data_IF_288239912860
#
_entry.id   IF_288239912860
#
_cell.length_a   1.000
_cell.length_b   1.000
_cell.length_c   1.000
_cell.angle_alpha   90.00
_cell.angle_beta   90.00
_cell.angle_gamma   90.00
#
_symmetry.space_group_name_H-M   'P 1'
#
loop_
_entity.id
_entity.type
_entity.pdbx_description
1 polymer ?
#
# COMPACT_ATOMS: atom_id res chain seq x y z
N UNK A 1 25.87 -9.11 16.68
CA UNK A 1 25.48 -8.45 18.07
C UNK A 1 25.13 -10.27 18.61
N UNK A 2 25.71 -10.09 20.04
CA UNK A 2 25.02 -10.77 20.49
C UNK A 2 23.69 -11.33 21.18
N UNK A 3 22.36 -12.18 20.86
CA UNK A 3 21.03 -12.35 21.42
C UNK A 3 20.96 -13.24 22.51
N UNK A 4 20.71 -12.71 23.82
CA UNK A 4 20.63 -14.04 24.68
C UNK A 4 19.21 -14.49 24.27
N UNK A 5 18.53 -15.47 24.36
CA UNK A 5 17.63 -16.69 24.48
C UNK A 5 17.46 -17.67 24.90
N UNK A 6 16.79 -17.88 25.74
CA UNK A 6 16.16 -19.36 26.48
C UNK A 6 15.43 -20.04 25.98
N UNK A 7 14.78 -19.81 24.44
CA UNK A 7 13.50 -20.16 24.27
C UNK A 7 13.78 -20.64 22.72
N UNK A 8 13.12 -21.60 22.14
CA UNK A 8 12.97 -21.93 20.55
C UNK A 8 11.76 -21.00 19.97
N UNK A 9 13.19 -19.44 19.28
CA UNK A 9 12.27 -18.50 18.39
C UNK A 9 12.72 -18.35 17.31
N UNK A 10 11.70 -17.50 16.26
CA UNK A 10 12.38 -17.24 15.05
C UNK A 10 13.14 -16.24 15.20
N UNK A 11 14.47 -16.33 14.22
CA UNK A 11 15.72 -15.23 14.35
C UNK A 11 14.78 -13.59 13.88
N UNK A 12 14.15 -14.17 13.57
CA UNK A 12 13.09 -12.54 12.97
C UNK A 12 12.49 -12.07 14.52
N UNK A 13 12.05 -13.18 15.42
CA UNK A 13 10.94 -12.75 16.62
C UNK A 13 12.67 -11.45 17.31
N UNK A 14 13.88 -12.32 17.53
CA UNK A 14 14.37 -12.30 18.08
C UNK A 14 15.11 -10.32 17.91
N UNK A 15 15.20 -10.40 16.63
CA UNK A 15 15.69 -9.51 16.43
C UNK A 15 14.66 -8.08 15.95
N UNK A 16 13.64 -8.32 16.26
CA UNK A 16 12.51 -7.42 16.11
C UNK A 16 12.07 -6.57 18.10
N UNK A 17 12.65 -7.69 18.57
CA UNK A 17 12.60 -7.66 19.86
C UNK A 17 13.76 -6.64 20.57
N UNK A 18 14.64 -6.90 19.92
CA UNK A 18 16.47 -5.76 19.98
C UNK A 18 16.26 -4.70 19.36
N UNK A 19 15.17 -4.07 18.89
CA UNK A 19 14.52 -3.08 18.20
C UNK A 19 15.72 -3.06 16.83
N UNK A 20 15.87 -4.23 16.34
CA UNK A 20 16.36 -4.36 14.91
C UNK A 20 15.16 -4.72 13.36
N UNK A 21 14.94 -3.71 12.23
CA UNK A 21 14.62 -4.25 11.63
C UNK A 21 15.49 -4.57 10.28
N UNK A 22 14.37 -5.63 9.57
CA UNK A 22 14.81 -6.08 7.98
C UNK A 22 13.38 -5.91 7.34
N UNK A 23 13.88 -5.46 6.13
CA UNK A 23 12.84 -5.61 5.24
C UNK A 23 11.87 -7.29 4.96
N UNK A 24 10.53 -7.24 4.97
CA UNK A 24 9.70 -8.10 5.14
C UNK A 24 8.42 -8.75 4.24
N UNK A 25 8.86 -7.84 2.88
CA UNK A 25 7.62 -8.06 1.87
C UNK A 25 6.76 -9.06 1.66
N UNK A 26 7.41 -10.39 1.88
CA UNK A 26 6.82 -11.70 2.16
C UNK A 26 6.05 -11.90 3.51
N UNK A 27 5.61 -11.42 4.16
CA UNK A 27 5.22 -11.75 5.60
C UNK A 27 5.87 -13.04 6.05
N UNK A 28 7.07 -12.97 6.16
CA UNK A 28 8.27 -14.29 6.63
C UNK A 28 7.59 -15.99 5.82
N UNK A 29 7.22 -15.88 4.51
CA UNK A 29 6.76 -16.75 3.80
C UNK A 29 8.39 -17.61 3.03
N UNK A 30 8.90 -16.63 3.56
CA UNK A 30 10.88 -17.55 2.73
C UNK A 30 10.61 -17.50 1.62
N UNK A 31 9.90 -16.63 0.64
CA UNK A 31 10.26 -16.89 -0.66
C UNK A 31 10.83 -15.23 -1.29
N UNK A 32 10.84 -14.16 -0.49
CA UNK A 32 11.38 -13.06 -1.35
C UNK A 32 12.65 -12.58 -1.02
N UNK A 33 13.71 -13.58 -0.08
CA UNK A 33 14.78 -13.00 0.08
C UNK A 33 15.45 -12.12 0.69
N UNK A 34 14.58 -10.92 1.31
CA UNK A 34 15.51 -9.60 1.87
C UNK A 34 15.24 -9.35 2.97
N UNK A 35 15.42 -11.01 3.91
CA UNK A 35 15.48 -10.81 5.26
C UNK A 35 16.92 -11.50 5.33
N UNK A 36 17.43 -11.55 4.26
CA UNK A 36 19.10 -12.28 4.58
C UNK A 36 19.49 -11.45 5.16
N UNK A 37 20.20 -11.85 6.50
CA UNK A 37 21.44 -11.75 7.65
C UNK A 37 22.07 -12.74 7.88
N UNK A 38 23.69 -12.04 7.69
CA UNK A 38 24.53 -13.37 8.99
C UNK A 38 24.13 -13.60 9.73
N UNK A 39 23.79 -15.07 10.19
CA UNK A 39 23.87 -15.82 11.52
C UNK A 39 24.86 -16.61 12.06
N UNK A 40 25.19 -16.83 13.02
CA UNK A 40 25.50 -18.08 14.06
C UNK A 40 25.68 -18.15 15.49
N UNK A 41 25.65 -19.57 15.86
CA UNK A 41 25.16 -19.73 17.03
C UNK A 41 24.29 -20.94 17.15
N UNK A 42 23.27 -21.01 17.96
CA UNK A 42 22.33 -22.15 17.74
C UNK A 42 20.81 -22.40 17.15
N UNK A 43 21.52 -22.63 15.87
CA UNK A 43 20.33 -21.93 14.94
C UNK A 43 19.70 -23.37 14.27
N UNK A 44 18.52 -23.18 13.72
CA UNK A 44 17.97 -24.64 12.98
C UNK A 44 18.57 -24.83 11.53
N UNK A 45 18.58 -26.25 10.88
CA UNK A 45 19.46 -26.40 10.22
C UNK A 45 18.62 -25.74 8.71
N UNK A 46 19.31 -25.71 7.53
CA UNK A 46 18.98 -24.65 6.44
C UNK A 46 17.28 -25.53 6.24
N UNK A 47 16.49 -24.67 6.30
CA UNK A 47 15.27 -24.54 5.40
C UNK A 47 15.09 -24.74 4.26
N UNK A 48 13.43 -25.66 3.16
CA UNK A 48 13.74 -25.72 2.17
C UNK A 48 13.89 -24.06 1.44
N UNK A 49 13.12 -23.28 1.98
CA UNK A 49 13.28 -21.89 1.44
C UNK A 49 14.31 -21.43 1.45
N UNK A 50 15.36 -21.11 2.79
CA UNK A 50 16.59 -21.10 2.36
C UNK A 50 16.94 -21.76 1.62
N UNK A 51 17.22 -22.76 1.73
CA UNK A 51 18.08 -23.62 0.00
C UNK A 51 18.20 -23.76 -1.53
N UNK A 52 16.38 -22.91 -1.41
CA UNK A 52 16.41 -22.57 -2.91
C UNK A 52 16.65 -20.92 -3.08
N UNK A 53 16.68 -20.18 -2.16
CA UNK A 53 16.70 -18.45 -1.71
C UNK A 53 18.40 -18.11 -1.82
N UNK A 54 19.03 -19.19 -0.86
CA UNK A 54 20.22 -18.74 -0.61
C UNK A 54 21.74 -19.01 -1.98
N UNK A 55 22.12 -18.62 -2.48
CA UNK A 55 23.52 -19.02 -2.85
C UNK A 55 24.54 -19.78 -1.85
N UNK A 56 25.14 -20.64 -2.62
CA UNK A 56 25.74 -21.85 -2.43
C UNK A 56 27.00 -20.43 -1.33
N UNK A 57 27.63 -19.29 -1.54
CA UNK A 57 28.69 -18.68 -1.20
C UNK A 57 27.86 -18.15 -0.35
N UNK A 58 26.47 -17.70 -0.25
CA UNK A 58 25.83 -17.07 0.96
C UNK A 58 25.65 -18.37 2.29
N UNK A 59 25.24 -19.30 1.55
CA UNK A 59 25.30 -20.55 2.16
C UNK A 59 26.63 -20.75 3.37
N UNK A 60 27.52 -20.64 2.64
CA UNK A 60 29.09 -20.70 3.36
C UNK A 60 29.76 -19.69 3.95
N UNK A 61 28.65 -18.67 3.46
CA UNK A 61 29.13 -17.30 4.51
C UNK A 61 28.30 -17.21 5.98
N UNK A 62 26.72 -17.83 6.21
CA UNK A 62 26.52 -17.70 7.40
C UNK A 62 25.51 -17.04 7.07
N UNK A 63 24.93 -17.04 5.74
CA UNK A 63 23.59 -15.85 5.96
C UNK A 63 22.46 -16.50 6.02
N UNK A 64 21.79 -16.73 6.12
CA UNK A 64 20.18 -16.94 6.81
C UNK A 64 19.33 -16.33 6.26
N UNK A 65 17.60 -16.93 6.13
CA UNK A 65 16.46 -15.78 6.02
C UNK A 65 16.02 -15.98 7.39
N UNK A 66 16.17 -14.53 8.04
CA UNK A 66 15.59 -14.48 9.52
C UNK A 66 13.69 -14.81 9.47
N UNK A 67 13.29 -14.57 8.41
CA UNK A 67 11.76 -15.63 8.61
C UNK A 67 11.63 -17.09 8.84
N UNK A 68 13.06 -18.17 8.63
CA UNK A 68 12.77 -19.58 8.55
C UNK A 68 13.72 -20.40 9.07
N UNK A 69 14.97 -19.16 10.12
CA UNK A 69 16.01 -19.35 10.45
C UNK A 69 15.33 -19.54 12.07
N UNK A 70 15.26 -20.72 13.22
CA UNK A 70 14.87 -20.61 14.30
C UNK A 70 16.86 -20.47 15.48
N UNK A 71 16.27 -20.07 16.20
CA UNK A 71 16.97 -20.17 17.47
C UNK A 71 16.89 -20.47 18.90
N UNK A 72 18.02 -21.50 18.62
CA UNK A 72 17.49 -22.53 20.34
C UNK A 72 18.01 -22.58 21.42
N UNK A 73 19.03 -20.88 21.43
CA UNK A 73 19.94 -20.51 21.98
C UNK A 73 20.42 -19.16 21.68
N UNK A 74 21.46 -19.02 22.40
CA UNK A 74 22.32 -16.98 22.39
C UNK A 74 22.39 -17.29 20.47
N UNK A 75 22.26 -16.22 20.00
CA UNK A 75 23.03 -16.08 18.28
C UNK A 75 23.52 -14.95 18.33
N UNK A 76 24.24 -14.87 17.50
CA UNK A 76 24.97 -13.43 16.98
C UNK A 76 24.68 -13.61 15.43
N UNK A 77 23.80 -12.01 15.39
CA UNK A 77 23.27 -11.46 14.19
C UNK A 77 24.54 -10.55 13.42
N UNK A 78 24.62 -10.76 12.31
CA UNK A 78 25.45 -9.37 11.77
C UNK A 78 24.68 -9.13 10.20
N UNK A 79 24.76 -8.03 9.69
CA UNK A 79 23.97 -7.46 8.75
C UNK A 79 25.02 -7.72 7.52
N UNK A 80 24.38 -8.23 6.70
CA UNK A 80 24.82 -8.28 5.51
C UNK A 80 23.81 -7.23 4.79
N UNK A 81 24.73 -6.22 4.65
CA UNK A 81 24.33 -4.94 4.00
C UNK A 81 24.37 -5.02 2.56
N UNK A 82 23.01 -5.30 2.28
CA UNK A 82 22.32 -4.94 1.17
C UNK A 82 21.52 -3.96 0.99
N UNK A 83 21.51 -2.41 0.57
CA UNK A 83 20.58 -1.57 0.74
C UNK A 83 19.27 -1.74 0.67
N UNK A 84 18.43 -2.47 1.85
CA UNK A 84 16.97 -2.51 1.86
C UNK A 84 16.69 -1.50 2.10
N UNK A 85 15.78 -1.22 0.83
CA UNK A 85 14.77 0.38 1.44
C UNK A 85 15.30 1.31 2.41
N UNK A 86 16.55 1.63 2.04
CA UNK A 86 16.71 2.60 2.72
C UNK A 86 17.16 3.52 1.90
N UNK A 87 15.77 3.55 0.43
CA UNK A 87 15.44 4.87 0.27
C UNK A 87 14.73 5.24 1.61
N UNK A 88 15.38 6.47 1.48
CA UNK A 88 14.70 7.42 2.60
C UNK A 88 13.45 7.73 1.49
N UNK A 89 12.57 7.40 2.42
CA UNK A 89 11.22 8.33 1.99
C UNK A 89 11.52 9.35 3.22
N UNK A 90 12.50 9.89 2.83
CA UNK A 90 12.85 11.58 3.07
C UNK A 90 11.57 11.89 3.39
N UNK A 91 10.86 12.27 5.23
CA UNK A 91 10.10 13.23 5.30
C UNK A 91 10.02 14.33 4.06
N UNK A 92 8.85 14.09 3.07
CA UNK A 92 8.87 15.31 2.16
C UNK A 92 7.95 16.20 2.80
N UNK A 93 8.59 17.08 3.69
CA UNK A 93 7.98 18.36 3.87
C UNK A 93 7.67 19.05 2.65
N UNK A 94 6.53 20.00 2.41
CA UNK A 94 6.28 21.08 1.91
C UNK A 94 5.67 22.11 2.94
N UNK A 95 6.88 22.90 3.60
CA UNK A 95 5.99 23.79 4.28
C UNK A 95 6.09 25.52 3.39
N UNK A 96 4.70 26.15 3.38
CA UNK A 96 4.57 26.97 2.88
C UNK A 96 4.62 28.05 3.12
N UNK A 97 4.57 28.51 5.06
CA UNK A 97 4.69 29.55 5.77
C UNK A 97 6.02 29.25 6.81
N UNK A 98 6.06 30.05 7.69
CA UNK A 98 7.04 30.60 8.67
C UNK A 98 5.97 30.07 9.91
N UNK A 99 6.47 28.61 10.32
CA UNK A 99 5.68 27.90 11.61
C UNK A 99 5.78 28.36 12.74
N UNK A 100 6.73 29.53 12.81
CA UNK A 100 7.23 29.81 14.47
C UNK A 100 5.69 31.18 14.71
N UNK A 101 4.92 31.69 13.97
CA UNK A 101 4.31 32.43 14.20
C UNK A 101 2.32 31.74 14.45
N UNK A 102 2.08 30.01 14.20
CA UNK A 102 1.19 29.37 14.31
C UNK A 102 1.25 29.02 15.60
N UNK A 103 -0.21 29.86 16.33
CA UNK A 103 -0.92 29.20 17.28
C UNK A 103 -1.47 27.93 17.82
N UNK A 104 -2.59 27.70 16.23
CA UNK A 104 -3.01 26.62 16.56
C UNK A 104 -3.08 26.34 14.98
N UNK A 105 -3.77 24.97 14.88
CA UNK A 105 -3.54 24.18 13.59
C UNK A 105 -5.16 22.75 13.56
N UNK A 106 -5.02 22.88 12.77
CA UNK A 106 -6.27 21.86 12.33
C UNK A 106 -5.51 20.54 11.26
N UNK A 107 -5.69 19.34 11.16
CA UNK A 107 -5.20 18.03 10.49
C UNK A 107 -6.14 17.04 10.11
N UNK A 108 -5.57 16.73 8.81
CA UNK A 108 -6.11 15.82 7.79
C UNK A 108 -5.16 14.60 7.91
N UNK A 109 -5.58 13.51 7.94
CA UNK A 109 -4.47 12.41 8.89
C UNK A 109 -4.96 11.05 8.33
N UNK A 110 -4.41 10.44 6.92
CA UNK A 110 -4.24 9.18 6.14
C UNK A 110 -3.88 8.43 6.76
N UNK A 111 -3.84 7.01 7.36
CA UNK A 111 -3.29 6.33 8.17
C UNK A 111 -3.13 5.00 6.53
N UNK A 112 -2.50 5.27 6.06
CA UNK A 112 -2.32 4.00 5.11
C UNK A 112 -1.46 2.81 5.83
N UNK A 113 -1.51 1.52 5.00
CA UNK A 113 -0.84 0.32 5.57
C UNK A 113 0.71 0.12 5.27
N UNK A 114 1.03 1.08 4.04
CA UNK A 114 2.64 1.54 4.19
C UNK A 114 2.35 2.59 4.04
N UNK A 115 2.16 3.60 4.10
CA UNK A 115 3.06 4.98 4.24
C UNK A 115 1.13 5.80 4.62
N UNK A 116 1.60 6.84 5.63
CA UNK A 116 1.11 7.83 6.31
C UNK A 116 1.22 8.89 6.01
N UNK A 117 0.20 9.59 5.51
CA UNK A 117 -0.03 11.01 4.64
C UNK A 117 -0.71 12.12 5.79
N UNK A 118 -0.47 13.61 5.97
CA UNK A 118 -0.85 14.27 6.54
C UNK A 118 -0.67 15.54 6.57
N UNK A 119 -1.74 16.13 6.10
CA UNK A 119 -2.08 18.05 5.78
C UNK A 119 -2.29 18.72 7.36
N UNK A 120 -1.44 19.25 7.47
CA UNK A 120 -1.58 20.57 8.50
C UNK A 120 -2.10 21.83 7.96
N UNK A 121 -3.51 22.68 8.51
CA UNK A 121 -3.53 23.75 8.09
C UNK A 121 -3.73 24.47 9.35
N UNK A 122 -4.02 26.24 8.88
CA UNK A 122 -4.58 27.05 9.76
C UNK A 122 -6.01 26.70 9.73
N UNK A 123 -6.53 26.90 10.99
CA UNK A 123 -7.83 26.76 11.74
C UNK A 123 -8.90 27.28 10.38
N UNK A 124 -8.49 28.18 9.31
CA UNK A 124 -9.26 28.17 8.13
C UNK A 124 -9.58 27.15 6.74
N UNK A 125 -9.04 26.15 7.45
CA UNK A 125 -8.80 25.05 6.67
C UNK A 125 -8.46 24.97 5.36
N UNK A 126 -7.90 26.55 5.04
CA UNK A 126 -7.82 26.44 3.61
C UNK A 126 -6.26 27.01 3.89
N UNK A 127 -5.51 27.57 4.49
CA UNK A 127 -4.31 27.40 4.56
C UNK A 127 -3.44 26.66 4.93
N UNK A 128 -2.93 26.09 3.74
CA UNK A 128 -2.37 24.56 4.19
C UNK A 128 -1.12 25.12 4.58
N UNK A 129 -0.31 24.46 6.21
CA UNK A 129 0.75 24.77 6.72
C UNK A 129 2.13 24.35 6.37
N UNK A 130 1.67 22.91 6.50
CA UNK A 130 2.79 21.30 6.44
C UNK A 130 2.05 20.66 5.63
N UNK A 131 2.78 19.52 4.66
CA UNK A 131 2.31 18.74 4.27
C UNK A 131 3.60 17.50 4.92
N UNK A 132 3.16 16.75 5.32
CA UNK A 132 4.22 15.62 5.23
C UNK A 132 3.93 13.97 5.08
N UNK A 133 4.80 13.23 4.57
CA UNK A 133 4.75 11.95 4.19
C UNK A 133 5.60 10.90 5.03
N UNK A 134 5.72 9.96 5.36
CA UNK A 134 6.06 8.59 5.46
C UNK A 134 5.85 7.33 5.40
N UNK A 135 6.77 6.29 5.75
CA UNK A 135 6.79 5.36 5.72
C UNK A 135 6.07 4.53 7.02
N UNK A 136 4.90 3.89 7.04
CA UNK A 136 4.55 3.38 8.25
C UNK A 136 5.03 2.07 8.59
N UNK A 137 5.67 2.54 10.05
CA UNK A 137 6.66 1.91 11.06
C UNK A 137 5.75 0.99 11.67
N UNK A 138 4.48 0.52 11.50
CA UNK A 138 3.95 -0.41 11.95
C UNK A 138 4.30 -1.55 10.97
N UNK A 139 5.32 -1.52 9.46
CA UNK A 139 5.36 -2.91 8.58
C UNK A 139 6.77 -3.43 9.23
N UNK A 140 7.01 -3.27 10.07
CA UNK A 140 8.13 -4.06 11.07
C UNK A 140 7.26 -5.33 11.97
N UNK A 141 6.02 -5.37 12.21
CA UNK A 141 5.05 -5.78 12.58
C UNK A 141 4.60 -6.72 12.15
N UNK A 142 4.49 -6.16 10.59
CA UNK A 142 3.66 -7.06 10.10
C UNK A 142 3.29 -6.45 8.55
N UNK A 143 3.83 -7.36 7.09
CA UNK A 143 3.98 -7.11 5.86
C UNK A 143 2.66 -6.47 5.15
N UNK A 144 1.60 -6.98 5.98
CA UNK A 144 0.05 -6.89 5.39
C UNK A 144 -0.73 -6.36 6.48
N UNK A 145 -2.23 -6.16 6.08
CA UNK A 145 -3.20 -5.66 7.27
C UNK A 145 -3.57 -6.90 8.15
N UNK A 146 -3.63 -8.53 7.58
CA UNK A 146 -3.63 -9.51 8.51
C UNK A 146 -2.77 -10.23 9.18
N UNK A 147 -1.31 -10.24 8.63
CA UNK A 147 -0.47 -10.25 9.56
C UNK A 147 -0.04 -9.28 11.18
N UNK A 148 -0.56 -7.83 10.78
CA UNK A 148 -0.74 -6.93 12.09
C UNK A 148 -2.21 -6.86 12.78
N UNK A 149 -3.12 -7.59 12.36
CA UNK A 149 -4.18 -7.74 12.94
C UNK A 149 -3.78 -9.24 14.09
N UNK A 150 -2.88 -9.91 13.54
CA UNK A 150 -2.57 -11.14 14.25
C UNK A 150 -1.70 -10.74 15.35
N UNK A 151 -0.41 -9.61 14.87
CA UNK A 151 0.18 -9.09 16.39
C UNK A 151 -0.64 -8.37 17.41
N UNK A 152 -1.65 -7.53 16.89
CA UNK A 152 -2.74 -6.95 17.82
C UNK A 152 -3.88 -7.78 18.47
N UNK A 153 -3.49 -9.26 18.17
CA UNK A 153 -4.13 -10.01 19.66
C UNK A 153 -4.40 -9.70 20.83
N UNK A 154 -2.88 -9.39 21.27
CA UNK A 154 -2.85 -9.04 22.70
C UNK A 154 -3.31 -7.60 23.07
N UNK A 155 -3.10 -7.39 24.06
CA UNK A 155 -3.21 -6.34 24.49
C UNK A 155 -1.89 -5.26 24.43
N UNK A 156 -0.65 -5.72 24.51
CA UNK A 156 0.72 -4.91 24.63
C UNK A 156 0.78 -5.09 22.91
N UNK A 157 -0.11 -6.03 22.02
CA UNK A 157 0.24 -5.73 20.61
C UNK A 157 -0.74 -4.30 19.98
N UNK A 158 -1.72 -4.65 20.91
CA UNK A 158 -2.37 -3.18 20.17
C UNK A 158 -1.64 -1.91 20.83
N UNK A 159 -0.98 -1.73 21.84
CA UNK A 159 -0.85 -0.39 22.37
C UNK A 159 0.80 -0.71 22.04
N UNK A 160 1.37 -1.11 20.97
CA UNK A 160 2.87 -1.19 20.81
C UNK A 160 2.16 -0.60 19.11
N UNK A 161 1.27 -1.42 18.20
CA UNK A 161 0.81 -0.59 17.38
C UNK A 161 0.04 0.89 16.90
N UNK A 162 -0.15 1.20 17.99
CA UNK A 162 -1.05 2.24 18.39
C UNK A 162 0.01 3.68 18.67
N UNK A 163 0.96 3.24 19.40
CA UNK A 163 1.86 4.14 19.74
C UNK A 163 2.71 4.25 18.91
N UNK A 164 3.55 3.44 17.66
CA UNK A 164 3.43 3.94 16.63
C UNK A 164 3.05 4.43 15.49
N UNK A 165 1.38 4.65 15.53
CA UNK A 165 0.91 5.39 14.76
C UNK A 165 0.94 7.44 15.61
N UNK A 166 0.83 7.40 16.76
CA UNK A 166 1.04 8.44 17.67
C UNK A 166 2.11 8.98 17.59
N UNK A 167 3.35 8.07 17.16
CA UNK A 167 4.52 8.29 17.04
C UNK A 167 4.93 9.09 15.77
N UNK A 168 4.28 8.23 15.08
CA UNK A 168 4.56 9.13 13.07
C UNK A 168 3.40 10.68 12.95
N UNK A 169 2.51 10.35 13.27
CA UNK A 169 1.35 11.93 13.57
C UNK A 169 2.55 12.70 14.06
N UNK A 170 3.18 12.36 15.72
CA UNK A 170 4.38 13.49 16.01
C UNK A 170 5.44 13.85 14.93
N UNK A 171 5.90 12.84 14.49
CA UNK A 171 7.59 13.35 13.39
C UNK A 171 6.49 13.96 12.64
N UNK A 172 5.15 13.91 11.86
CA UNK A 172 5.06 14.41 10.70
C UNK A 172 4.59 15.26 11.38
N UNK A 173 3.75 16.17 11.97
CA UNK A 173 3.29 17.48 12.56
C UNK A 173 4.60 18.62 13.43
N UNK A 174 5.83 17.64 14.00
CA UNK A 174 6.68 18.24 14.50
C UNK A 174 6.13 19.09 15.15
N UNK A 175 6.70 20.73 15.63
CA UNK A 175 6.11 21.80 16.40
C UNK A 175 4.81 21.88 16.27
N UNK A 176 3.74 21.74 15.43
CA UNK A 176 2.38 21.71 15.13
C UNK A 176 2.11 21.04 15.68
N UNK A 177 2.42 19.46 16.70
CA UNK A 177 1.67 18.24 17.32
C UNK A 177 0.33 18.72 18.45
N UNK A 178 1.25 19.53 19.18
CA UNK A 178 0.62 20.23 20.18
C UNK A 178 -0.19 21.55 20.13
N UNK A 179 0.04 21.65 18.53
CA UNK A 179 -0.84 22.83 17.83
C UNK A 179 -2.49 22.28 17.70
N UNK A 180 -2.50 21.07 17.19
CA UNK A 180 -3.66 20.65 17.06
C UNK A 180 -4.84 20.50 17.72
N UNK A 181 -5.74 21.37 17.66
CA UNK A 181 -7.18 21.20 17.91
C UNK A 181 -8.27 20.51 17.35
N UNK A 182 -8.29 20.17 16.00
CA UNK A 182 -8.98 19.52 15.28
C UNK A 182 -8.27 18.49 14.12
N UNK A 183 -8.79 17.00 14.46
CA UNK A 183 -8.24 16.18 13.40
C UNK A 183 -9.40 15.47 12.64
N UNK A 184 -9.64 15.25 11.13
CA UNK A 184 -9.79 14.18 10.69
C UNK A 184 -8.60 13.01 10.36
N UNK A 185 -8.69 11.63 11.06
CA UNK A 185 -8.38 10.57 10.91
C UNK A 185 -9.22 9.47 9.72
N UNK A 186 -8.40 9.28 8.54
CA UNK A 186 -8.93 8.17 7.53
C UNK A 186 -7.78 6.99 7.36
N UNK A 187 -8.53 5.94 6.72
CA UNK A 187 -7.44 4.76 6.79
C UNK A 187 -8.68 3.45 6.50
N UNK A 188 -8.11 2.59 6.19
CA UNK A 188 -8.65 1.31 6.48
C UNK A 188 -9.40 1.00 7.50
N UNK A 189 -10.68 -0.23 7.61
CA UNK A 189 -11.18 -0.24 8.93
C UNK A 189 -9.86 -0.86 10.07
N UNK A 190 -9.46 -1.53 9.55
CA UNK A 190 -8.30 -2.27 10.83
C UNK A 190 -7.28 -1.12 11.21
N UNK A 191 -6.64 -0.26 10.20
CA UNK A 191 -5.24 0.96 10.66
C UNK A 191 -6.59 2.05 11.53
N UNK A 192 -7.67 2.18 11.30
CA UNK A 192 -8.76 2.89 12.54
C UNK A 192 -8.30 2.13 13.60
N UNK A 193 -8.72 0.78 13.42
CA UNK A 193 -9.22 0.11 14.61
C UNK A 193 -7.64 0.32 15.72
N UNK A 194 -6.52 -0.41 15.12
CA UNK A 194 -5.49 0.34 15.55
C UNK A 194 -5.08 1.65 16.28
N UNK A 195 -5.48 2.82 15.49
CA UNK A 195 -5.58 4.04 16.44
C UNK A 195 -6.36 4.23 17.02
N UNK A 196 -7.71 3.43 17.00
CA UNK A 196 -8.08 3.84 18.86
C UNK A 196 -7.95 2.80 19.44
N UNK A 197 -7.06 2.09 19.68
CA UNK A 197 -6.49 1.01 20.44
C UNK A 197 -7.79 0.09 20.93
N UNK A 198 -8.67 -0.50 19.66
CA UNK A 198 -9.53 -1.34 19.78
C UNK A 198 -8.90 -2.87 19.35
N UNK A 199 -9.86 -3.43 19.23
CA UNK A 199 -9.55 -5.05 19.20
C UNK A 199 -9.86 -5.57 17.64
N UNK A 200 -9.23 -5.73 16.76
CA UNK A 200 -9.46 -5.90 15.05
C UNK A 200 -9.52 -7.57 15.10
N UNK A 201 -9.00 -8.32 16.02
CA UNK A 201 -9.33 -9.79 15.84
C UNK A 201 -10.39 -10.44 14.89
N UNK A 202 -11.76 -9.52 14.68
CA UNK A 202 -13.02 -10.12 14.38
C UNK A 202 -12.78 -9.67 12.74
N UNK A 203 -12.35 -8.63 12.16
CA UNK A 203 -12.02 -8.51 10.92
C UNK A 203 -11.70 -9.31 10.31
N UNK A 204 -10.57 -10.07 11.02
CA UNK A 204 -9.73 -11.02 9.64
C UNK A 204 -10.32 -12.17 10.43
N UNK A 205 -11.13 -12.56 11.11
CA UNK A 205 -12.17 -13.81 11.02
C UNK A 205 -13.47 -13.59 10.64
N UNK A 206 -14.28 -14.55 10.54
CA UNK A 206 -15.44 -14.99 9.42
C UNK A 206 -16.58 -14.65 10.97
N UNK A 207 -17.67 -13.78 10.95
CA UNK A 207 -17.88 -13.02 9.51
C UNK A 207 -17.88 -11.70 9.67
N UNK A 208 -16.46 -11.44 9.65
CA UNK A 208 -15.63 -10.58 9.08
C UNK A 208 -16.06 -9.19 9.83
N UNK A 209 -17.08 -9.00 10.81
CA UNK A 209 -17.49 -8.08 11.54
C UNK A 209 -16.29 -7.29 12.63
N UNK A 210 -16.70 -5.96 12.01
CA UNK A 210 -15.41 -4.92 13.31
C UNK A 210 -16.27 -4.62 14.33
N UNK A 211 -15.15 -3.81 15.33
CA UNK A 211 -15.97 -3.96 16.38
C UNK A 211 -16.75 -2.22 16.23
N UNK A 212 -16.56 -1.55 14.81
CA UNK A 212 -17.15 -0.67 14.67
C UNK A 212 -16.67 -0.05 13.20
N UNK A 213 -17.61 0.75 12.96
CA UNK A 213 -17.02 0.79 11.24
C UNK A 213 -17.25 2.36 11.06
N UNK A 214 -17.02 3.22 12.28
CA UNK A 214 -16.91 4.74 13.01
C UNK A 214 -17.34 6.22 11.69
N UNK A 215 -17.95 6.54 12.47
CA UNK A 215 -18.65 7.82 11.75
C UNK A 215 -18.99 8.95 12.94
N UNK A 216 -17.80 8.69 14.02
CA UNK A 216 -18.04 9.61 15.01
C UNK A 216 -16.63 10.28 15.51
N UNK A 217 -17.09 10.67 16.66
CA UNK A 217 -16.49 11.95 17.36
C UNK A 217 -15.38 11.29 18.24
N UNK A 218 -14.23 11.30 18.80
CA UNK A 218 -14.03 10.86 19.50
C UNK A 218 -12.60 12.32 20.14
N UNK A 219 -13.31 12.82 21.16
CA UNK A 219 -12.86 14.17 21.84
C UNK A 219 -13.04 14.74 20.09
N UNK A 220 -11.90 15.38 20.20
CA UNK A 220 -11.42 16.43 18.98
C UNK A 220 -10.91 15.91 17.63
N UNK A 221 -11.45 14.47 17.56
CA UNK A 221 -11.01 13.59 16.29
C UNK A 221 -12.01 13.31 15.70
N UNK A 222 -12.65 13.13 14.51
CA UNK A 222 -13.28 12.43 13.52
C UNK A 222 -12.78 11.55 12.78
N UNK A 223 -13.55 10.27 13.25
CA UNK A 223 -12.99 9.02 12.08
C UNK A 223 -14.13 9.12 11.20
N UNK A 224 -13.86 9.45 10.41
CA UNK A 224 -15.10 8.97 8.74
C UNK A 224 -15.14 7.38 8.66
N UNK A 225 -16.71 7.70 8.28
CA UNK A 225 -17.66 6.24 7.69
C UNK A 225 -16.91 5.31 7.43
N UNK A 226 -16.38 3.96 7.68
CA UNK A 226 -16.04 2.62 6.92
C UNK A 226 -17.33 1.97 6.51
N UNK A 227 -16.83 2.04 5.58
CA UNK A 227 -18.60 0.71 4.82
C UNK A 227 -18.47 -0.48 5.13
N UNK A 228 -17.41 -1.48 5.53
CA UNK A 228 -16.68 -2.82 5.39
C UNK A 228 -15.76 -3.22 6.34
N UNK A 229 -14.93 -4.27 6.92
CA UNK A 229 -14.26 -4.88 7.20
C UNK A 229 -12.86 -4.15 6.24
N UNK A 230 -13.13 -4.36 5.39
CA UNK A 230 -12.63 -4.24 3.93
C UNK A 230 -12.56 -3.05 3.16
N UNK A 231 -13.55 -2.59 3.25
CA UNK A 231 -13.58 -1.72 2.86
C UNK A 231 -13.87 -0.08 3.41
N UNK A 232 -12.58 0.80 3.94
CA UNK A 232 -12.65 1.54 5.24
C UNK A 232 -12.78 3.13 4.78
N UNK A 233 -12.90 3.77 5.89
CA UNK A 233 -12.89 5.69 5.62
C UNK A 233 -12.13 5.99 4.66
N UNK A 234 -11.18 5.56 3.93
CA UNK A 234 -10.20 6.09 3.09
C UNK A 234 -10.99 6.06 1.21
N UNK A 235 -11.56 4.98 1.58
CA UNK A 235 -12.67 4.66 0.21
C UNK A 235 -13.81 5.51 0.70
N UNK A 236 -14.46 5.64 1.66
CA UNK A 236 -15.46 6.45 1.91
C UNK A 236 -15.41 8.00 1.49
N UNK A 237 -13.81 8.91 1.70
CA UNK A 237 -13.29 10.02 1.57
C UNK A 237 -12.74 9.44 -0.12
N UNK A 238 -12.17 8.74 -0.37
CA UNK A 238 -12.24 8.83 -2.11
C UNK A 238 -13.29 9.31 -2.67
N UNK A 239 -14.47 8.49 -2.49
CA UNK A 239 -15.28 8.83 -3.01
C UNK A 239 -16.07 9.88 -3.14
N UNK A 240 -15.84 10.47 -1.76
CA UNK A 240 -16.12 12.36 -1.46
C UNK A 240 -15.52 12.69 -2.36
N UNK A 241 -14.20 12.92 -2.13
CA UNK A 241 -13.17 13.88 -3.17
C UNK A 241 -13.31 13.77 -4.74
N UNK A 242 -13.65 12.39 -5.34
CA UNK A 242 -13.98 12.22 -6.44
C UNK A 242 -14.84 12.54 -7.24
N UNK A 243 -16.27 13.57 -6.21
CA UNK A 243 -17.36 13.94 -6.47
C UNK A 243 -17.87 12.58 -7.60
N UNK A 244 -17.89 11.51 -8.08
CA UNK A 244 -18.18 10.62 -8.71
C UNK A 244 -19.67 9.94 -8.82
N UNK A 245 -20.35 10.64 -7.71
CA UNK A 245 -21.72 10.25 -7.41
C UNK A 245 -22.60 11.40 -8.09
N UNK A 246 -22.13 12.11 -8.60
CA UNK A 246 -23.02 13.09 -9.22
C UNK A 246 -22.66 12.89 -11.08
N UNK A 247 -22.27 12.06 -11.30
CA UNK A 247 -22.06 12.02 -12.49
C UNK A 247 -21.37 10.17 -13.11
N UNK A 248 -22.51 9.33 -13.12
CA UNK A 248 -22.86 8.13 -12.79
C UNK A 248 -23.46 7.61 -14.51
N UNK A 249 -22.77 6.74 -14.93
CA UNK A 249 -22.22 5.45 -14.45
C UNK A 249 -20.49 5.81 -14.09
N UNK A 250 -20.14 5.77 -13.32
CA UNK A 250 -18.80 5.96 -12.54
C UNK A 250 -17.84 5.04 -12.22
N UNK A 251 -16.32 4.69 -12.10
CA UNK A 251 -15.54 3.92 -11.42
C UNK A 251 -14.62 4.27 -10.68
N UNK A 252 -14.41 4.33 -9.31
CA UNK A 252 -13.21 4.80 -8.68
C UNK A 252 -12.44 3.23 -8.43
N UNK A 253 -11.00 3.31 -8.26
CA UNK A 253 -10.14 2.61 -7.92
C UNK A 253 -9.32 3.03 -7.51
N UNK A 254 -8.81 2.32 -5.80
CA UNK A 254 -7.82 2.59 -5.66
C UNK A 254 -6.31 1.31 -5.33
N UNK A 255 -5.58 1.96 -5.89
CA UNK A 255 -4.31 0.73 -6.00
C UNK A 255 -3.36 1.30 -5.35
N UNK A 256 -3.36 0.18 -4.09
CA UNK A 256 -2.13 0.18 -3.51
C UNK A 256 -2.17 -1.66 -3.05
N UNK A 257 -1.72 -1.74 -1.52
CA UNK A 257 -1.28 -3.52 -1.95
C UNK A 257 -3.00 -4.04 -1.33
N UNK A 258 -3.91 -3.07 -0.95
CA UNK A 258 -5.63 -3.41 -1.84
C UNK A 258 -5.55 -3.46 -2.90
N UNK A 259 -6.68 -3.59 -3.35
CA UNK A 259 -7.56 -2.90 -4.55
C UNK A 259 -8.76 -2.53 -4.26
N UNK A 260 -8.99 -1.40 -3.61
CA UNK A 260 -10.30 -0.90 -3.54
C UNK A 260 -10.55 -0.47 -4.10
N UNK A 261 -12.55 -0.39 -4.60
CA UNK A 261 -13.16 -0.20 -6.06
C UNK A 261 -14.72 0.24 -5.60
N UNK A 262 -14.98 1.37 -5.88
CA UNK A 262 -16.50 1.89 -6.24
C UNK A 262 -17.13 2.15 -7.09
N UNK A 263 -17.78 1.69 -7.94
CA UNK A 263 -18.64 1.88 -8.81
C UNK A 263 -20.10 2.04 -8.54
N UNK A 264 -20.49 3.58 -9.29
CA UNK A 264 -21.45 4.15 -9.21
C UNK A 264 -22.15 4.06 -9.93
N UNK A 265 -23.96 3.21 -10.51
CA UNK A 265 -24.30 2.98 -11.80
C UNK A 265 -25.80 2.59 -10.96
N UNK A 266 -26.75 3.45 -12.05
CA UNK A 266 -28.27 3.40 -11.65
C UNK A 266 -28.34 3.63 -10.29
N UNK A 267 -28.20 4.43 -9.94
CA UNK A 267 -28.25 5.08 -8.32
C UNK A 267 -27.86 4.40 -7.15
N UNK A 268 -27.13 3.16 -7.55
CA UNK A 268 -26.81 2.26 -6.86
C UNK A 268 -25.24 2.32 -6.31
N UNK A 269 -24.49 2.05 -5.12
CA UNK A 269 -22.94 2.35 -5.08
C UNK A 269 -22.55 0.77 -4.50
N UNK A 270 -21.54 0.13 -5.68
CA UNK A 270 -21.13 -1.02 -5.54
C UNK A 270 -19.70 -0.58 -4.75
N UNK A 271 -19.30 -1.38 -4.18
CA UNK A 271 -17.85 -1.44 -3.34
C UNK A 271 -17.47 -2.37 -2.74
N UNK A 272 -15.88 -2.91 -3.39
CA UNK A 272 -15.07 -3.94 -3.23
C UNK A 272 -13.88 -3.55 -2.72
N UNK A 273 -13.22 -4.60 -2.65
CA UNK A 273 -11.19 -4.82 -2.06
C UNK A 273 -11.20 -6.00 -2.45
N UNK A 274 -10.21 -6.10 -3.25
CA UNK A 274 -9.24 -7.20 -3.79
C UNK A 274 -7.85 -7.00 -3.00
N UNK A 275 -7.29 -8.03 -2.82
CA UNK A 275 -5.68 -8.56 -2.61
C UNK A 275 -4.91 -8.32 -3.88
N UNK A 276 -4.38 -7.52 -3.98
CA UNK A 276 -3.72 -7.10 -5.23
C UNK A 276 -2.06 -7.23 -4.82
N UNK A 277 -2.02 -7.38 -3.80
CA UNK A 277 -0.41 -7.39 -2.99
C UNK A 277 0.49 -6.14 -3.38
N UNK A 278 1.50 -6.24 -2.88
CA UNK A 278 1.98 -4.81 -2.86
C UNK A 278 3.53 -4.43 -3.69
N UNK A 279 3.11 -5.13 -5.43
CA UNK A 279 3.90 -4.91 -6.09
C UNK A 279 3.54 -3.75 -6.77
N UNK A 280 2.33 -2.70 -6.85
CA UNK A 280 2.26 -1.55 -7.32
C UNK A 280 2.94 -0.54 -6.41
N UNK A 281 3.28 -1.20 -5.15
CA UNK A 281 4.35 -0.18 -4.29
C UNK A 281 5.78 -0.53 -4.25
N UNK A 282 6.07 -1.34 -4.73
CA UNK A 282 7.35 -1.74 -5.10
C UNK A 282 7.80 -2.85 -4.24
N UNK A 283 7.42 -2.99 -2.97
CA UNK A 283 7.13 -4.00 -2.20
C UNK A 283 8.12 -5.48 -2.18
N UNK A 284 6.98 -5.92 -3.38
CA UNK A 284 7.20 -7.45 -3.90
C UNK A 284 8.38 -7.13 -4.97
N UNK A 285 8.56 -6.33 -5.16
CA UNK A 285 9.47 -6.02 -6.69
C UNK A 285 10.91 -6.17 -6.17
N UNK A 286 11.90 -6.81 -7.21
CA UNK A 286 13.01 -6.77 -6.95
C UNK A 286 14.00 -6.03 -6.51
N UNK A 287 13.67 -4.71 -7.61
CA UNK A 287 14.37 -3.06 -7.56
C UNK A 287 13.32 -2.42 -7.39
N UNK A 288 12.16 -2.77 -7.07
CA UNK A 288 10.99 -1.83 -6.04
C UNK A 288 10.97 -0.88 -5.43
N UNK A 289 10.84 0.03 -5.49
CA UNK A 289 10.81 0.99 -4.65
C UNK A 289 9.65 2.19 -4.91
N UNK A 290 9.39 3.13 -3.73
CA UNK A 290 8.52 4.30 -4.00
C UNK A 290 8.94 4.99 -4.71
N UNK A 291 7.81 6.27 -5.18
CA UNK A 291 8.54 6.92 -6.68
C UNK A 291 9.36 8.06 -5.93
N UNK A 292 10.78 8.29 -5.28
CA UNK A 292 11.31 8.97 -4.74
C UNK A 292 12.86 9.27 -5.45
N UNK A 293 13.50 10.35 -5.24
CA UNK A 293 14.84 10.09 -6.13
C UNK A 293 15.28 9.22 -6.67
N UNK A 294 15.78 8.95 -7.84
CA UNK A 294 16.55 7.80 -8.42
C UNK A 294 15.57 6.80 -8.53
N UNK A 295 14.15 6.80 -8.21
CA UNK A 295 13.13 5.66 -9.16
C UNK A 295 13.12 5.94 -10.17
N UNK A 296 13.33 4.93 -11.16
CA UNK A 296 13.30 5.03 -12.48
C UNK A 296 11.20 4.84 -12.17
N UNK A 297 11.05 5.70 -13.11
CA UNK A 297 9.27 6.54 -13.01
C UNK A 297 8.59 6.26 -14.53
N UNK A 298 9.58 6.19 -15.22
CA UNK A 298 9.18 6.17 -17.06
C UNK A 298 10.03 5.54 -17.57
N UNK A 299 9.67 4.28 -18.66
CA UNK A 299 10.36 4.11 -19.55
C UNK A 299 9.80 4.05 -21.31
N UNK A 300 10.60 4.77 -22.04
CA UNK A 300 9.96 4.81 -22.84
C UNK A 300 9.76 3.44 -23.89
N UNK A 301 9.30 4.12 -24.92
CA UNK A 301 8.95 2.88 -26.37
C UNK A 301 10.34 2.30 -27.00
N UNK A 302 11.48 3.63 -27.07
CA UNK A 302 12.45 2.68 -27.08
C UNK A 302 13.89 2.02 -25.93
N UNK A 303 13.22 2.32 -25.23
CA UNK A 303 13.64 1.44 -23.56
C UNK A 303 14.52 2.57 -22.73
N UNK A 304 14.74 4.02 -23.79
CA UNK A 304 15.28 4.65 -22.89
C UNK A 304 14.60 4.74 -20.81
N UNK A 305 15.02 5.78 -20.26
CA UNK A 305 14.23 5.92 -19.15
C UNK A 305 14.36 7.07 -18.29
N UNK A 306 13.66 7.63 -17.71
CA UNK A 306 13.74 8.81 -16.63
C UNK A 306 13.50 8.26 -15.00
N UNK A 307 14.27 9.53 -13.91
CA UNK A 307 14.20 8.73 -12.77
C UNK A 307 13.69 10.39 -12.20
N UNK A 308 12.97 9.77 -11.03
CA UNK A 308 12.68 10.84 -10.35
C UNK A 308 13.80 11.79 -9.27
N UNK A 309 13.43 13.05 -9.72
CA UNK A 309 15.16 13.92 -9.31
C UNK A 309 15.89 14.08 -10.27
N UNK A 310 16.04 13.04 -11.44
CA UNK A 310 17.37 12.99 -12.30
C UNK A 310 18.14 12.37 -11.76
N UNK A 311 18.09 11.91 -10.68
CA UNK A 311 19.67 10.95 -10.16
C UNK A 311 19.83 9.57 -11.07
N UNK A 312 20.95 9.15 -10.59
CA UNK A 312 21.58 7.54 -11.27
C UNK A 312 19.94 6.80 -10.45
N UNK A 313 20.23 5.80 -11.17
CA UNK A 313 18.34 4.87 -11.31
C UNK A 313 19.25 3.60 -9.87
N UNK A 314 18.12 4.00 -8.32
CA UNK A 314 18.52 3.53 -7.20
C UNK A 314 17.18 2.26 -7.78
N UNK A 315 16.15 2.13 -7.93
CA UNK A 315 15.15 1.12 -8.81
C UNK A 315 14.14 1.33 -9.18
N UNK A 316 12.96 0.98 -9.24
CA UNK A 316 11.66 1.57 -10.56
C UNK A 316 10.23 1.50 -9.30
N UNK A 317 9.59 2.44 -9.64
CA UNK A 317 8.50 2.50 -9.03
C UNK A 317 7.18 2.09 -10.03
N UNK A 318 5.91 1.88 -9.34
CA UNK A 318 4.80 1.52 -10.01
C UNK A 318 4.59 2.20 -11.44
N UNK A 319 4.46 3.31 -11.71
CA UNK A 319 4.81 3.89 -13.30
C UNK A 319 5.92 3.83 -14.15
N UNK A 320 6.92 3.28 -13.52
CA UNK A 320 8.10 2.60 -14.49
C UNK A 320 8.02 1.53 -14.86
N UNK A 321 7.53 0.62 -13.72
CA UNK A 321 7.38 -0.72 -14.10
C UNK A 321 6.09 -1.28 -15.10
N UNK A 322 5.17 -0.62 -15.03
CA UNK A 322 4.13 -0.68 -15.87
C UNK A 322 4.51 -0.14 -17.28
N UNK A 323 5.42 0.77 -17.44
CA UNK A 323 5.89 1.26 -18.52
C UNK A 323 7.30 0.30 -19.03
N UNK A 324 8.33 -0.04 -18.33
CA UNK A 324 8.75 -1.40 -18.69
C UNK A 324 8.43 -2.71 -19.21
N UNK A 325 6.96 -3.02 -18.05
CA UNK A 325 6.46 -4.27 -18.81
C UNK A 325 5.52 -4.24 -20.14
N UNK A 326 5.50 -2.85 -20.40
CA UNK A 326 4.74 -2.74 -21.54
C UNK A 326 5.49 -2.50 -23.28
N UNK A 327 6.94 -1.86 -22.62
CA UNK A 327 8.27 -1.84 -23.39
C UNK A 327 8.48 -3.38 -24.21
N UNK A 328 8.62 -3.87 -22.61
CA UNK A 328 9.26 -5.48 -23.41
C UNK A 328 8.52 -6.53 -23.59
N UNK A 329 6.69 -6.39 -23.28
CA UNK A 329 5.56 -7.03 -24.21
C UNK A 329 5.69 -6.93 -25.71
N UNK A 330 6.00 -4.97 -26.03
CA UNK A 330 5.71 -4.70 -27.27
C UNK A 330 6.91 -5.56 -28.00
N UNK A 331 8.38 -5.42 -27.22
CA UNK A 331 10.16 -5.74 -27.92
C UNK A 331 9.77 -7.57 -27.94
N UNK A 332 8.70 -7.92 -27.61
CA UNK A 332 8.73 -9.69 -27.52
C UNK A 332 9.40 -10.20 -26.16
N UNK A 333 9.93 -9.66 -25.21
CA UNK A 333 10.95 -9.86 -24.67
C UNK A 333 10.33 -10.73 -23.48
N UNK A 334 8.99 -10.74 -23.20
CA UNK A 334 8.15 -10.96 -22.40
C UNK A 334 6.89 -11.48 -23.29
N UNK A 335 6.56 -13.06 -23.14
CA UNK A 335 5.59 -13.46 -24.01
C UNK A 335 4.21 -12.50 -23.11
N UNK A 336 2.88 -13.50 -24.01
CA UNK A 336 1.77 -12.60 -23.80
C UNK A 336 1.27 -13.52 -21.93
N UNK A 337 1.75 -14.79 -22.10
CA UNK A 337 1.43 -15.30 -20.62
C UNK A 337 2.39 -15.25 -19.20
N UNK A 338 3.83 -14.25 -20.04
CA UNK A 338 4.47 -13.41 -19.05
C UNK A 338 5.87 -14.60 -18.74
N UNK A 339 6.08 -15.61 -19.29
CA UNK A 339 7.05 -15.87 -19.81
C UNK A 339 8.40 -14.93 -19.62
N UNK A 340 9.60 -14.60 -18.93
CA UNK A 340 10.91 -13.94 -19.09
C UNK A 340 11.82 -15.19 -18.94
N UNK A 341 13.07 -14.96 -19.87
CA UNK A 341 13.99 -16.27 -19.72
C UNK A 341 15.43 -16.04 -18.53
N UNK A 342 15.26 -14.62 -18.24
CA UNK A 342 16.15 -14.39 -17.42
C UNK A 342 15.74 -12.74 -16.87
N UNK A 343 16.51 -12.32 -16.17
CA UNK A 343 16.29 -11.10 -15.45
C UNK A 343 17.16 -10.14 -16.68
N UNK A 344 16.43 -9.17 -17.05
CA UNK A 344 15.94 -8.10 -17.89
C UNK A 344 16.80 -6.69 -17.64
N UNK A 345 17.80 -6.09 -17.59
CA UNK A 345 18.06 -4.75 -17.32
C UNK A 345 17.52 -3.55 -18.10
N UNK A 346 16.97 -2.48 -17.55
CA UNK A 346 16.14 -1.43 -18.23
C UNK A 346 17.69 -0.68 -18.77
N UNK A 347 17.67 -0.78 -19.77
CA UNK A 347 18.72 -0.39 -20.51
C UNK A 347 19.97 -0.46 -19.91
N UNK A 348 20.88 0.48 -19.68
CA UNK A 348 22.43 0.39 -18.85
C UNK A 348 22.35 1.19 -17.44
N UNK A 349 21.31 0.53 -16.95
CA UNK A 349 21.03 0.42 -15.78
C UNK A 349 21.58 -0.62 -14.71
N UNK A 350 21.47 -0.05 -13.30
CA UNK A 350 21.68 -1.06 -12.30
C UNK A 350 20.42 -2.02 -12.28
N UNK A 351 19.02 -1.66 -12.36
CA UNK A 351 17.82 -1.89 -11.99
C UNK A 351 17.70 -2.89 -13.08
N UNK A 352 16.76 -4.20 -12.65
CA UNK A 352 16.49 -4.88 -13.66
C UNK A 352 14.78 -5.24 -13.39
N UNK A 353 14.48 -5.78 -13.79
CA UNK A 353 13.04 -6.61 -13.85
C UNK A 353 13.54 -8.23 -14.05
N UNK A 354 12.77 -9.16 -13.28
CA UNK A 354 13.40 -10.68 -13.26
C UNK A 354 11.69 -11.32 -13.86
N UNK A 355 12.09 -12.44 -13.80
CA UNK A 355 10.91 -13.65 -14.29
C UNK A 355 9.32 -13.31 -13.19
N UNK A 356 10.37 -13.33 -11.91
CA UNK A 356 9.38 -13.02 -10.53
C UNK A 356 8.58 -11.74 -10.42
N UNK A 357 9.43 -10.15 -10.64
CA UNK A 357 8.67 -9.25 -10.52
C UNK A 357 7.45 -9.05 -11.72
N UNK A 358 7.66 -10.28 -13.03
CA UNK A 358 6.77 -9.97 -13.98
C UNK A 358 5.27 -10.77 -13.45
N UNK A 359 5.66 -11.83 -12.70
CA UNK A 359 4.77 -12.81 -12.14
C UNK A 359 4.06 -12.14 -11.26
N UNK A 360 4.54 -11.15 -9.99
CA UNK A 360 3.93 -10.55 -9.03
C UNK A 360 3.20 -9.37 -9.91
N UNK A 361 3.46 -8.47 -10.25
CA UNK A 361 2.62 -8.05 -11.11
C UNK A 361 1.41 -8.09 -12.43
N UNK A 362 1.67 -9.34 -12.96
CA UNK A 362 0.11 -10.25 -13.18
C UNK A 362 -0.26 -10.73 -12.41
N UNK A 363 -0.21 -10.72 -10.78
CA UNK A 363 -1.16 -11.16 -9.81
C UNK A 363 -2.31 -10.15 -9.54
N UNK A 364 -1.01 -8.77 -9.42
CA UNK A 364 -1.83 -7.76 -8.91
C UNK A 364 -2.61 -6.69 -10.24
N UNK A 365 -1.95 -7.22 -11.59
CA UNK A 365 -3.03 -6.83 -11.90
C UNK A 365 -4.04 -7.40 -12.31
N UNK A 366 -4.10 -8.74 -12.69
CA UNK A 366 -5.22 -9.63 -12.77
C UNK A 366 -6.38 -9.16 -11.11
N UNK A 367 -5.86 -9.08 -10.30
CA UNK A 367 -6.81 -8.37 -8.86
C UNK A 367 -7.76 -7.75 -9.22
N UNK A 368 -6.90 -6.80 -9.75
CA UNK A 368 -7.48 -5.30 -10.12
C UNK A 368 -8.46 -4.99 -10.67
N UNK A 369 -8.35 -6.07 -12.30
CA UNK A 369 -9.09 -6.12 -13.08
C UNK A 369 -10.01 -6.71 -13.01
N UNK A 370 -9.93 -8.35 -12.33
CA UNK A 370 -10.90 -9.24 -11.96
C UNK A 370 -12.45 -8.21 -11.22
N UNK A 371 -11.88 -7.79 -10.47
CA UNK A 371 -12.62 -6.97 -9.35
C UNK A 371 -13.31 -6.04 -10.01
N UNK A 372 -12.84 -4.93 -10.80
CA UNK A 372 -13.30 -3.90 -11.83
C UNK A 372 -14.88 -4.71 -12.85
N UNK A 373 -14.33 -6.05 -13.59
CA UNK A 373 -14.99 -6.94 -14.45
C UNK A 373 -16.13 -7.21 -13.17
N UNK A 374 -16.32 -7.77 -12.40
CA UNK A 374 -17.02 -8.13 -11.09
C UNK A 374 -18.15 -7.13 -10.60
N UNK A 375 -17.47 -5.92 -10.69
CA UNK A 375 -18.77 -4.91 -10.42
C UNK A 375 -19.27 -4.40 -11.68
N UNK A 376 -18.31 -4.31 -12.54
CA UNK A 376 -19.30 -3.95 -14.26
C UNK A 376 -20.48 -4.96 -14.21
N UNK A 377 -20.06 -5.93 -14.36
CA UNK A 377 -21.10 -7.10 -14.17
C UNK A 377 -22.14 -7.43 -13.57
N UNK A 378 -22.15 -6.79 -12.25
CA UNK A 378 -23.29 -6.85 -11.14
C UNK A 378 -23.77 -5.05 -11.16
N UNK A 379 -23.22 -4.40 -11.73
CA UNK A 379 -24.26 -3.27 -12.32
C UNK A 379 -24.95 -3.72 -13.78
N UNK A 380 -24.63 -4.65 -14.10
CA UNK A 380 -24.89 -4.99 -15.90
C UNK A 380 -24.53 -4.00 -17.20
N UNK A 381 -23.71 -3.52 -16.58
CA UNK A 381 -22.33 -2.39 -17.72
C UNK A 381 -21.50 -2.65 -18.13
N UNK A 382 -21.03 -2.21 -19.51
CA UNK A 382 -19.70 -2.37 -19.76
C UNK A 382 -18.78 -1.01 -19.17
N UNK A 383 -17.48 -1.25 -19.36
CA UNK A 383 -16.98 -0.38 -19.28
C UNK A 383 -16.88 0.57 -20.37
N UNK A 384 -17.45 0.11 -21.68
CA UNK A 384 -17.39 1.12 -22.36
C UNK A 384 -18.73 2.58 -22.11
N UNK A 385 -19.79 2.31 -21.27
CA UNK A 385 -20.78 2.97 -20.62
C UNK A 385 -20.25 3.84 -19.51
N UNK A 386 -18.62 3.34 -18.50
CA UNK A 386 -18.31 4.33 -18.01
C UNK A 386 -18.24 5.94 -18.83
N UNK A 387 -18.57 6.88 -17.79
CA UNK A 387 -18.40 8.63 -17.92
C UNK A 387 -17.09 8.59 -17.32
N UNK A 388 -16.80 8.04 -16.03
CA UNK A 388 -15.65 8.20 -15.83
C UNK A 388 -14.90 7.13 -14.64
N UNK A 389 -13.49 7.29 -14.83
CA UNK A 389 -12.85 5.78 -14.58
C UNK A 389 -11.83 7.26 -13.48
N UNK A 390 -11.87 6.94 -12.36
CA UNK A 390 -11.22 7.69 -11.23
C UNK A 390 -9.63 6.72 -10.41
N UNK A 391 -9.17 7.13 -10.64
CA UNK A 391 -7.96 6.32 -10.09
C UNK A 391 -7.05 6.89 -9.20
N UNK A 392 -6.18 6.78 -8.17
CA UNK A 392 -6.01 7.04 -7.02
C UNK A 392 -5.28 5.62 -6.47
N UNK A 393 -4.07 6.29 -5.66
CA UNK A 393 -3.18 5.09 -4.84
C UNK A 393 -1.74 5.48 -5.57
N UNK A 394 -1.18 4.31 -5.75
CA UNK A 394 0.58 3.82 -5.08
C UNK A 394 0.46 4.21 -6.59
N UNK A 395 0.03 3.92 -8.27
CA UNK A 395 0.52 4.90 -9.30
C UNK A 395 0.70 6.20 -9.94
N UNK A 396 0.30 6.96 -8.45
CA UNK A 396 0.45 8.57 -8.79
C UNK A 396 -0.34 9.45 -9.90
N UNK A 397 0.15 10.42 -10.03
CA UNK A 397 -0.30 11.44 -10.96
C UNK A 397 -0.09 11.45 -12.60
N UNK A 398 1.36 10.66 -12.51
CA UNK A 398 2.25 10.59 -14.10
C UNK A 398 1.90 9.37 -14.45
N UNK A 399 1.39 8.20 -13.85
CA UNK A 399 1.14 7.18 -14.87
C UNK A 399 0.17 6.99 -16.21
N UNK A 400 1.14 6.25 -16.82
CA UNK A 400 0.64 6.17 -18.31
C UNK A 400 -0.50 5.31 -18.65
N UNK A 401 -1.64 5.76 -18.37
CA UNK A 401 -3.18 4.91 -18.43
C UNK A 401 -3.07 4.33 -20.05
N UNK A 402 -2.87 4.46 -20.80
CA UNK A 402 -2.49 3.38 -22.03
C UNK A 402 -1.54 2.83 -21.47
N UNK A 403 -0.60 2.36 -21.23
CA UNK A 403 0.24 1.19 -20.40
C UNK A 403 -0.39 0.74 -19.85
N UNK A 404 -1.10 1.41 -18.78
CA UNK A 404 -2.22 0.75 -17.87
C UNK A 404 -3.15 -0.55 -18.38
N UNK A 405 -3.84 0.29 -20.02
CA UNK A 405 -4.85 -0.37 -20.29
C UNK A 405 -4.23 -1.92 -21.38
N UNK A 406 -2.87 -1.18 -21.53
CA UNK A 406 -2.35 -2.33 -22.75
C UNK A 406 -1.83 -3.46 -22.03
N UNK A 407 -1.15 -3.36 -20.79
CA UNK A 407 -1.28 -4.05 -19.74
C UNK A 407 -1.84 -4.87 -19.49
N UNK A 408 -3.70 -4.50 -19.41
CA UNK A 408 -4.61 -4.87 -18.89
C UNK A 408 -4.77 -4.39 -17.58
N UNK A 409 -4.06 -3.76 -16.93
CA UNK A 409 -4.57 -3.28 -15.65
C UNK A 409 -6.23 -3.04 -15.30
N UNK A 410 -6.68 -2.14 -16.31
CA UNK A 410 -7.70 -1.58 -16.41
C UNK A 410 -7.97 -1.40 -17.85
N UNK A 411 -9.58 -1.34 -17.51
CA UNK A 411 -10.55 -1.77 -19.01
C UNK A 411 -9.75 -0.48 -20.20
N UNK A 412 -10.09 -0.70 -21.26
CA UNK A 412 -10.08 -0.01 -22.43
C UNK A 412 -11.18 0.75 -22.47
N UNK A 413 -10.71 2.23 -22.49
CA UNK A 413 -11.84 2.93 -22.40
C UNK A 413 -10.91 4.43 -23.07
N UNK A 414 -11.46 5.55 -23.64
CA UNK A 414 -11.16 6.90 -24.05
C UNK A 414 -10.84 7.30 -22.76
N UNK A 415 -9.39 7.99 -22.84
CA UNK A 415 -8.04 8.83 -22.17
C UNK A 415 -8.88 9.97 -21.50
N UNK A 416 -9.97 10.72 -21.92
CA UNK A 416 -10.87 12.25 -21.59
C UNK A 416 -11.49 11.33 -20.58
N UNK A 417 -11.75 9.99 -20.34
CA UNK A 417 -12.98 9.45 -19.40
C UNK A 417 -12.08 9.31 -18.30
N UNK A 418 -10.43 9.01 -17.63
CA UNK A 418 -9.63 8.46 -16.80
C UNK A 418 -9.01 10.24 -16.41
N UNK A 419 -9.92 10.03 -14.90
CA UNK A 419 -9.06 11.02 -14.09
C UNK A 419 -8.00 10.37 -12.99
N UNK A 420 -6.78 11.00 -13.21
CA UNK A 420 -5.91 10.65 -12.02
C UNK A 420 -6.17 11.72 -10.58
N UNK A 421 -6.16 10.92 -9.36
CA UNK A 421 -6.45 11.51 -8.11
C UNK A 421 -5.32 11.34 -7.25
N UNK A 422 -4.36 12.73 -6.90
CA UNK A 422 -3.91 12.79 -5.69
C UNK A 422 -4.34 12.06 -4.47
N UNK A 423 -3.63 11.01 -3.72
CA UNK A 423 -4.27 10.60 -2.56
C UNK A 423 -5.63 10.99 -2.05
N UNK A 424 -6.34 10.57 -2.78
CA UNK A 424 -8.02 11.07 -2.46
C UNK A 424 -8.79 10.88 -1.04
N UNK A 425 -8.35 10.00 -0.79
CA UNK A 425 -8.79 9.90 0.68
C UNK A 425 -8.43 10.91 1.56
N UNK A 426 -6.91 11.25 1.94
CA UNK A 426 -6.44 12.74 2.26
C UNK A 426 -7.10 13.78 2.01
N UNK A 427 -7.72 13.97 0.10
CA UNK A 427 -8.08 14.96 -0.06
C UNK A 427 -9.81 14.95 0.35
N UNK A 428 -10.37 14.08 0.80
CA UNK A 428 -11.52 13.32 1.29
C UNK A 428 -11.51 14.28 2.83
N UNK A 429 -10.98 13.92 3.37
CA UNK A 429 -10.33 14.28 5.04
C UNK A 429 -10.20 15.91 4.95
N UNK A 430 -9.67 16.79 4.27
CA UNK A 430 -9.23 18.18 3.95
C UNK A 430 -10.75 18.59 3.85
N UNK A 431 -11.71 17.94 2.79
CA UNK A 431 -12.78 18.55 2.59
C UNK A 431 -13.82 18.74 4.29
N UNK A 432 -13.60 17.61 4.76
CA UNK A 432 -14.47 17.73 5.88
C UNK A 432 -13.82 19.02 6.78
N UNK A 433 -12.64 19.08 6.89
CA UNK A 433 -12.11 20.40 7.54
C UNK A 433 -12.34 21.73 7.18
N UNK A 434 -12.60 21.73 5.50
CA UNK A 434 -13.18 23.01 4.89
C UNK A 434 -14.67 22.79 5.23
N UNK A 435 -15.54 22.01 5.04
CA UNK A 435 -17.01 22.30 5.71
C UNK A 435 -17.22 20.49 5.97
N UNK A 436 -18.02 20.60 7.50
CA UNK A 436 -18.35 20.31 8.10
C UNK A 436 -19.69 19.19 7.75
N UNK A 437 -20.29 19.92 6.78
CA UNK A 437 -21.51 19.09 5.81
C UNK A 437 -21.26 17.85 5.23
N UNK A 438 -19.82 17.79 4.25
CA UNK A 438 -19.62 16.71 4.19
C UNK A 438 -19.35 15.40 5.23
N UNK A 439 -19.51 15.35 6.49
CA UNK A 439 -20.06 14.60 7.76
C UNK A 439 -21.31 13.87 6.96
N UNK A 440 -22.51 14.22 7.06
CA UNK A 440 -23.55 13.82 6.32
C UNK A 440 -23.44 12.89 5.36
N UNK A 441 -22.43 13.53 4.26
CA UNK A 441 -22.35 13.01 2.83
C UNK A 441 -21.54 11.33 2.82
N UNK A 442 -20.32 11.38 3.51
CA UNK A 442 -20.12 10.39 4.09
C UNK A 442 -20.71 9.15 4.42
N UNK A 443 -21.63 10.13 5.57
CA UNK A 443 -22.98 8.52 6.04
C UNK A 443 -23.62 8.14 5.12
N UNK A 444 -23.87 8.80 3.87
CA UNK A 444 -25.14 8.78 3.14
C UNK A 444 -24.33 7.53 1.95
N UNK A 445 -22.86 8.32 1.58
CA UNK A 445 -21.99 7.56 0.89
C UNK A 445 -21.91 5.80 1.60
N UNK A 446 -21.85 5.60 3.02
CA UNK A 446 -21.53 3.96 3.69
C UNK A 446 -23.17 3.18 3.62
N UNK A 447 -24.10 4.48 3.64
CA UNK A 447 -25.57 3.54 3.64
C UNK A 447 -25.79 2.66 2.07
N UNK A 448 -25.66 4.32 1.31
CA UNK A 448 -25.78 3.91 -0.31
C UNK A 448 -25.11 2.23 -0.62
N UNK A 449 -23.82 2.37 0.17
CA UNK A 449 -23.10 1.20 -0.57
C UNK A 449 -23.48 -0.11 -0.25
N UNK A 450 -23.19 -0.90 -1.30
CA UNK A 450 -23.38 -2.38 -1.24
C UNK A 450 -22.09 -3.34 -1.52
N UNK A 451 -21.78 -3.78 -0.04
CA UNK A 451 -20.40 -4.34 -0.54
C UNK A 451 -20.55 -5.77 -0.92
N UNK A 452 -19.51 -6.06 -1.92
CA UNK A 452 -19.46 -7.12 -2.45
C UNK A 452 -18.71 -7.84 -2.25
N UNK A 453 -18.57 -8.90 -1.71
CA UNK A 453 -17.68 -9.95 -1.11
C UNK A 453 -17.16 -10.72 -2.68
N UNK A 454 -15.69 -10.69 -2.84
CA UNK A 454 -15.47 -10.67 -4.14
C UNK A 454 -14.71 -12.24 -4.06
N UNK A 455 -14.62 -13.07 -3.06
CA UNK A 455 -14.02 -14.39 -2.92
C UNK A 455 -15.07 -15.73 -2.66
N UNK A 456 -16.58 -14.75 -2.65
CA UNK A 456 -17.49 -15.61 -2.92
C UNK A 456 -18.10 -15.24 -4.44
N UNK A 457 -17.81 -14.41 -5.46
CA UNK A 457 -18.03 -14.63 -6.78
C UNK A 457 -17.39 -15.35 -8.07
N UNK A 458 -17.62 -16.19 -7.92
CA UNK A 458 -17.37 -17.10 -9.59
C UNK A 458 -16.80 -16.31 -10.53
N UNK A 459 -17.38 -15.03 -10.66
CA UNK A 459 -16.92 -14.38 -11.68
C UNK A 459 -15.78 -13.62 -11.47
N UNK A 460 -15.40 -13.09 -10.34
CA UNK A 460 -14.08 -12.64 -9.83
C UNK A 460 -12.97 -13.78 -10.08
N UNK A 461 -13.08 -15.27 -9.99
CA UNK A 461 -12.68 -16.34 -10.25
C UNK A 461 -11.94 -16.15 -11.17
N UNK A 462 -13.14 -16.39 -12.37
CA UNK A 462 -13.09 -16.69 -13.81
C UNK A 462 -11.92 -15.50 -14.68
N UNK A 463 -12.27 -14.29 -13.90
CA UNK A 463 -11.59 -13.40 -14.53
C UNK A 463 -10.52 -12.88 -13.94
N UNK A 464 -9.89 -13.44 -12.71
CA UNK A 464 -8.66 -13.23 -12.50
C UNK A 464 -8.13 -14.04 -13.04
N UNK A 465 -8.45 -15.39 -13.28
CA UNK A 465 -7.60 -16.21 -14.38
C UNK A 465 -7.46 -15.81 -15.54
N UNK A 466 -8.62 -15.23 -16.39
CA UNK A 466 -8.54 -14.83 -17.41
C UNK A 466 -7.44 -13.60 -17.77
N UNK A 467 -7.50 -12.60 -16.53
CA UNK A 467 -6.44 -11.43 -16.65
C UNK A 467 -4.90 -11.44 -15.70
N UNK A 468 -5.02 -12.32 -15.57
CA UNK A 468 -3.17 -13.08 -15.16
C UNK A 468 -2.17 -12.76 -16.52
N UNK A 469 -2.73 -13.30 -17.88
CA UNK A 469 -2.06 -12.98 -19.28
C UNK A 469 -2.34 -11.43 -19.34
N UNK A 470 -1.16 -11.20 -20.51
CA UNK A 470 -1.45 -9.36 -20.60
C UNK A 470 -2.30 -9.59 -21.88
#
# INVERSE_FOLDING_TARGET
MLIKNSEKKLLWDIMAHSGMVIDKPCGGNGTCGKCKVKASGNLSPLSEAESNILTDEEKKNGVRLACRAFAFGDVEVDFCAKEGLNGDVKTDFCISESLNSVDKCIAAIDLGTTVIEANFYLPDAKTLLKHGKMLNPQGKFGADIISRIMFSKSEEGRDILRKELFSSIRNLAGDLYDKIEYSVVTGNTAMLHFYSGLDSGSIASYPFKPETLFGSWNENVYIPRCISAYVGADTTLAILASGMLSEGPSLLVDIGTNGEMALYSGGKLYVSSTAAGPAFEGASISHGMFAVSGAINHVSADGSYKTVGGEKPKGICASGLIDAICYMLKKGIISKDGYLEKDFPINESSVFISPQDVRNFQLGKAAIRAGIETLLKKAEISANELKKLYITGALGKNANMENCQKTGLIPKIPKEKIILLSNAALKGASMILEDRNNIKITEEIAKKAEYTELSLCDEFTKNYIEYISF
#
